data_IF_883051375974
#
_entry.id   IF_883051375974
#
_cell.length_a   1.000
_cell.length_b   1.000
_cell.length_c   1.000
_cell.angle_alpha   90.00
_cell.angle_beta   90.00
_cell.angle_gamma   90.00
#
_symmetry.space_group_name_H-M   'P 1'
#
loop_
_entity.id
_entity.type
_entity.pdbx_description
1 polymer ?
#
# COMPACT_ATOMS: atom_id res chain seq x y z
N UNK A 1 -23.95 28.52 14.43
CA UNK A 1 -22.74 28.92 13.55
C UNK A 1 -21.29 28.98 13.77
N UNK A 2 -20.97 27.83 13.74
CA UNK A 2 -19.31 27.76 14.22
C UNK A 2 -18.66 26.56 13.18
N UNK A 3 -19.68 26.07 13.39
CA UNK A 3 -18.74 24.24 12.50
C UNK A 3 -19.76 23.97 11.02
N UNK A 4 -19.92 24.49 10.12
CA UNK A 4 -19.79 24.68 8.84
C UNK A 4 -18.91 25.24 8.27
N UNK A 5 -18.35 26.26 8.45
CA UNK A 5 -17.32 26.19 7.24
C UNK A 5 -15.61 25.66 7.53
N UNK A 6 -15.48 24.87 8.28
CA UNK A 6 -14.43 23.88 8.88
C UNK A 6 -14.50 22.60 7.72
N UNK A 7 -15.83 22.03 7.86
CA UNK A 7 -16.26 20.88 7.19
C UNK A 7 -16.25 21.40 5.15
N UNK A 8 -16.83 22.71 5.17
CA UNK A 8 -16.41 23.07 3.86
C UNK A 8 -15.04 23.27 3.41
N UNK A 9 -14.32 23.79 3.75
CA UNK A 9 -12.76 23.92 3.87
C UNK A 9 -11.81 22.39 3.53
N UNK A 10 -12.58 21.77 4.46
CA UNK A 10 -11.92 20.04 4.19
C UNK A 10 -11.91 19.46 3.46
N UNK A 11 -13.57 19.57 2.59
CA UNK A 11 -14.07 18.52 1.72
C UNK A 11 -13.27 19.30 0.79
N UNK A 12 -13.44 20.45 0.00
CA UNK A 12 -12.03 21.19 -1.20
C UNK A 12 -11.45 20.49 -0.94
N UNK A 13 -10.29 20.45 0.05
CA UNK A 13 -8.93 20.29 -0.01
C UNK A 13 -9.19 18.51 -0.35
N UNK A 14 -9.69 17.36 0.23
CA UNK A 14 -10.02 16.18 -0.15
C UNK A 14 -10.41 16.11 -1.29
N UNK A 15 -11.24 16.93 -2.51
CA UNK A 15 -10.92 16.56 -3.74
C UNK A 15 -10.17 17.30 -4.58
N UNK A 16 -9.62 17.89 -4.49
CA UNK A 16 -8.38 18.79 -5.33
C UNK A 16 -7.10 17.83 -5.25
N UNK A 17 -6.99 17.16 -3.97
CA UNK A 17 -6.19 16.11 -3.84
C UNK A 17 -6.33 15.09 -4.65
N UNK A 18 -7.68 14.58 -4.71
CA UNK A 18 -8.12 13.38 -5.25
C UNK A 18 -7.71 13.41 -6.82
N UNK A 19 -8.52 14.53 -7.50
CA UNK A 19 -8.07 15.72 -8.63
C UNK A 19 -7.06 15.27 -9.22
N UNK A 20 -5.86 15.84 -8.37
CA UNK A 20 -4.45 16.01 -8.81
C UNK A 20 -3.87 14.31 -8.48
N UNK A 21 -4.24 13.68 -7.97
CA UNK A 21 -3.74 12.56 -8.05
C UNK A 21 -4.68 11.11 -9.46
N UNK A 22 -5.38 11.35 -9.09
CA UNK A 22 -6.17 10.89 -10.36
C UNK A 22 -5.26 11.13 -11.67
N UNK A 23 -5.07 12.59 -12.01
CA UNK A 23 -4.63 13.28 -13.16
C UNK A 23 -3.34 12.37 -13.61
N UNK A 24 -2.52 12.35 -12.19
CA UNK A 24 -1.16 11.46 -12.06
C UNK A 24 -1.33 10.09 -12.59
N UNK A 25 -2.28 9.57 -12.38
CA UNK A 25 -2.59 7.99 -12.67
C UNK A 25 -2.69 8.06 -14.01
N UNK A 26 -3.98 8.71 -14.39
CA UNK A 26 -4.22 9.25 -16.11
C UNK A 26 -2.69 8.83 -17.04
N UNK A 27 -2.10 10.22 -16.71
CA UNK A 27 -0.77 10.29 -17.50
C UNK A 27 0.08 9.25 -17.21
N UNK A 28 0.17 8.73 -16.55
CA UNK A 28 1.55 7.36 -16.09
C UNK A 28 1.12 6.51 -16.77
N UNK A 29 -0.18 6.42 -16.38
CA UNK A 29 -0.96 5.13 -17.48
C UNK A 29 -1.33 5.16 -18.49
N UNK A 30 -1.44 6.48 -19.46
CA UNK A 30 -1.97 6.64 -20.51
C UNK A 30 -3.29 6.00 -20.39
N UNK A 31 -4.36 6.24 -19.56
CA UNK A 31 -5.46 5.65 -19.56
C UNK A 31 -6.45 6.25 -20.53
N UNK A 32 -7.19 5.36 -20.80
CA UNK A 32 -8.42 5.76 -21.48
C UNK A 32 -9.27 6.59 -20.81
N UNK A 33 -9.77 7.93 -20.65
CA UNK A 33 -11.08 8.62 -20.31
C UNK A 33 -12.28 8.01 -19.58
N UNK A 34 -12.67 7.41 -20.85
CA UNK A 34 -14.17 6.28 -20.74
C UNK A 34 -13.83 5.19 -19.78
N UNK A 35 -12.78 4.79 -19.50
CA UNK A 35 -11.92 3.75 -18.61
C UNK A 35 -11.12 3.78 -17.78
N UNK A 36 -11.47 5.14 -17.09
CA UNK A 36 -11.26 5.92 -15.69
C UNK A 36 -12.22 6.26 -14.45
N UNK A 37 -12.02 5.37 -13.76
CA UNK A 37 -12.96 5.66 -12.36
C UNK A 37 -12.89 7.11 -11.67
N UNK A 38 -14.01 7.91 -11.98
CA UNK A 38 -13.37 8.84 -11.61
C UNK A 38 -13.96 9.70 -9.77
N UNK A 39 -14.16 8.33 -9.21
CA UNK A 39 -14.49 8.75 -7.95
C UNK A 39 -13.03 7.97 -6.71
N UNK A 40 -13.58 8.58 -5.80
CA UNK A 40 -12.83 8.23 -4.87
C UNK A 40 -13.04 7.12 -3.90
N UNK A 41 -14.11 6.78 -3.52
CA UNK A 41 -14.76 6.07 -2.18
C UNK A 41 -15.88 5.38 -3.70
N UNK A 42 -15.68 3.97 -2.81
CA UNK A 42 -16.61 2.38 -3.40
C UNK A 42 -17.55 2.65 -2.08
N UNK A 43 -19.12 2.83 -3.30
CA UNK A 43 -20.18 2.96 -2.35
C UNK A 43 -21.08 2.29 -3.10
N UNK A 44 -22.74 2.12 -2.92
CA UNK A 44 -23.43 2.06 -3.13
C UNK A 44 -23.98 3.13 -4.36
N UNK A 45 -23.72 4.17 -4.47
CA UNK A 45 -23.81 5.63 -4.95
C UNK A 45 -22.89 5.75 -6.31
N UNK A 46 -21.36 5.11 -5.99
CA UNK A 46 -19.75 5.60 -6.79
C UNK A 46 -20.20 4.46 -7.59
N UNK A 47 -20.11 3.22 -7.25
CA UNK A 47 -19.93 1.87 -7.71
C UNK A 47 -20.54 1.16 -9.40
N UNK A 48 -21.81 2.06 -9.77
CA UNK A 48 -22.52 1.98 -10.77
C UNK A 48 -21.87 3.23 -11.92
N UNK A 49 -20.99 3.49 -11.66
CA UNK A 49 -20.01 4.43 -12.41
C UNK A 49 -18.71 3.93 -12.71
N UNK A 50 -18.65 2.91 -12.18
CA UNK A 50 -17.42 1.65 -12.61
C UNK A 50 -17.57 1.47 -14.14
N UNK A 51 -16.21 1.53 -15.00
CA UNK A 51 -16.37 1.33 -16.74
C UNK A 51 -16.74 0.31 -16.37
N UNK A 52 -17.70 0.22 -17.35
CA UNK A 52 -18.41 -1.20 -17.57
C UNK A 52 -18.63 -1.74 -19.11
N UNK A 53 -17.95 -1.08 -20.25
CA UNK A 53 -18.37 -1.21 -21.76
C UNK A 53 -17.45 -2.21 -21.90
N UNK A 54 -17.44 -3.03 -22.73
CA UNK A 54 -16.68 -4.28 -23.91
C UNK A 54 -15.25 -3.69 -23.44
N UNK A 55 -14.98 -2.83 -24.18
CA UNK A 55 -13.48 -2.07 -23.99
C UNK A 55 -13.13 -1.85 -23.24
N UNK A 56 -13.76 -1.56 -21.72
CA UNK A 56 -13.04 -1.74 -20.30
C UNK A 56 -12.30 -3.06 -19.32
N UNK A 57 -11.93 -3.23 -19.93
CA UNK A 57 -11.29 -4.61 -19.14
C UNK A 57 -10.38 -4.44 -18.28
N UNK A 58 -9.84 -3.16 -18.64
CA UNK A 58 -8.13 -2.45 -17.75
C UNK A 58 -9.24 -0.94 -17.36
N UNK A 59 -8.97 -1.10 -16.19
CA UNK A 59 -9.69 0.45 -15.78
C UNK A 59 -8.39 1.11 -14.69
N UNK A 60 -8.82 2.25 -14.53
CA UNK A 60 -7.62 3.04 -13.86
C UNK A 60 -8.43 3.69 -12.91
N UNK A 61 -7.73 4.20 -12.02
CA UNK A 61 -8.28 4.91 -10.63
C UNK A 61 -7.94 5.15 -9.44
N UNK A 62 -8.35 5.47 -8.38
CA UNK A 62 -7.67 5.23 -6.66
C UNK A 62 -8.96 4.66 -6.27
N UNK A 63 -9.11 3.56 -6.15
CA UNK A 63 -10.01 2.87 -5.14
C UNK A 63 -10.10 3.27 -3.46
N UNK A 64 -11.34 3.65 -2.95
CA UNK A 64 -11.08 3.76 -1.90
C UNK A 64 -12.17 3.02 -0.84
N UNK A 65 -12.13 1.86 -0.11
CA UNK A 65 -13.19 1.20 0.79
C UNK A 65 -12.69 1.39 1.74
N UNK A 66 -13.78 1.94 2.63
CA UNK A 66 -13.28 2.80 4.39
C UNK A 66 -15.03 2.44 4.58
N UNK A 67 -15.24 3.43 5.77
CA UNK A 67 -16.07 3.13 6.77
C UNK A 67 -17.34 3.53 5.89
N UNK A 68 -17.49 4.48 4.77
CA UNK A 68 -18.46 4.89 4.40
C UNK A 68 -19.07 3.59 2.83
N UNK A 69 -18.03 2.64 3.13
CA UNK A 69 -18.44 1.55 2.19
C UNK A 69 -20.10 0.70 2.52
N UNK A 70 -20.84 1.01 1.45
CA UNK A 70 -22.21 -0.23 1.98
C UNK A 70 -22.31 -0.63 1.28
N UNK A 71 -21.47 -1.88 0.99
CA UNK A 71 -21.83 -2.85 -0.44
C UNK A 71 -20.89 -3.99 0.45
N UNK A 72 -21.76 -4.88 0.73
CA UNK A 72 -21.22 -6.10 1.05
C UNK A 72 -19.97 -6.78 -0.22
N UNK A 73 -19.23 -8.27 0.22
CA UNK A 73 -18.40 -8.84 -0.51
C UNK A 73 -19.03 -9.32 -1.85
N UNK A 74 -19.99 -9.75 -1.77
CA UNK A 74 -20.45 -10.50 -2.98
C UNK A 74 -21.50 -9.22 -3.85
N UNK A 75 -21.95 -8.10 -3.15
CA UNK A 75 -22.04 -7.09 -4.15
C UNK A 75 -21.26 -6.48 -5.04
N UNK A 76 -19.97 -6.32 -4.12
CA UNK A 76 -18.55 -5.85 -4.77
C UNK A 76 -17.98 -7.23 -5.44
N UNK A 77 -18.05 -8.41 -5.38
CA UNK A 77 -18.04 -8.97 -6.79
C UNK A 77 -18.39 -9.53 -7.68
N UNK A 78 -20.05 -8.98 -7.77
CA UNK A 78 -20.83 -8.60 -8.52
C UNK A 78 -20.48 -7.65 -9.75
N UNK A 79 -19.59 -6.06 -9.00
CA UNK A 79 -19.74 -4.61 -9.58
C UNK A 79 -18.05 -4.94 -10.62
N UNK A 80 -17.03 -5.67 -9.70
CA UNK A 80 -16.00 -5.75 -10.35
C UNK A 80 -15.53 -7.24 -11.13
N UNK A 81 -17.14 -8.07 -11.46
CA UNK A 81 -16.79 -9.18 -12.51
C UNK A 81 -16.11 -8.77 -13.16
N UNK A 82 -15.72 -7.57 -14.29
CA UNK A 82 -15.42 -7.50 -15.42
C UNK A 82 -14.37 -7.16 -15.60
N UNK A 83 -13.80 -6.41 -14.43
CA UNK A 83 -12.16 -5.69 -13.78
C UNK A 83 -11.06 -6.34 -13.93
N UNK A 84 -10.19 -7.01 -15.10
CA UNK A 84 -9.26 -7.78 -14.96
C UNK A 84 -7.96 -7.35 -14.78
N UNK A 85 -7.67 -6.03 -14.67
CA UNK A 85 -6.62 -5.25 -15.06
C UNK A 85 -6.68 -4.17 -14.01
N UNK A 86 -6.09 -3.23 -13.13
CA UNK A 86 -6.40 -2.23 -12.48
C UNK A 86 -5.03 -1.62 -12.11
N UNK A 87 -5.19 -0.25 -12.72
CA UNK A 87 -4.45 0.81 -12.64
C UNK A 87 -4.39 1.95 -11.73
N UNK A 88 -3.33 2.41 -10.75
CA UNK A 88 -3.36 3.40 -9.85
C UNK A 88 -3.52 2.79 -8.42
N UNK A 89 -4.27 3.16 -7.68
CA UNK A 89 -4.09 2.88 -6.07
C UNK A 89 -5.18 2.15 -5.40
N UNK A 90 -5.17 1.09 -4.88
CA UNK A 90 -6.21 0.63 -3.94
C UNK A 90 -5.79 0.74 -2.42
N UNK A 91 -6.94 1.53 -1.85
CA UNK A 91 -6.78 2.24 0.14
C UNK A 91 -7.74 1.25 0.25
N UNK A 92 -7.26 0.75 1.49
CA UNK A 92 -8.80 -0.68 2.53
C UNK A 92 -7.84 0.50 3.53
N UNK A 93 -9.26 1.80 4.03
CA UNK A 93 -9.31 2.42 4.96
C UNK A 93 -9.91 2.41 6.33
N UNK A 94 -9.89 1.90 7.60
CA UNK A 94 -10.89 1.83 8.38
C UNK A 94 -12.57 0.95 7.93
N UNK A 95 -12.30 0.04 7.11
CA UNK A 95 -13.57 -1.19 6.86
C UNK A 95 -13.90 -1.46 7.63
N UNK A 96 -15.05 -2.43 7.51
CA UNK A 96 -15.61 -3.62 8.24
C UNK A 96 -15.12 -5.15 8.01
N UNK A 97 -14.50 -5.01 7.01
CA UNK A 97 -14.10 -6.52 6.04
C UNK A 97 -13.42 -7.40 6.61
N UNK A 98 -14.04 -8.39 6.91
CA UNK A 98 -13.07 -9.47 7.36
C UNK A 98 -12.16 -10.17 6.37
N UNK A 99 -12.60 -10.32 5.13
CA UNK A 99 -11.61 -10.66 3.85
C UNK A 99 -11.91 -9.53 2.41
N UNK A 100 -11.18 -9.56 1.54
CA UNK A 100 -11.11 -8.84 0.64
C UNK A 100 -11.54 -9.44 -1.13
N UNK A 101 -12.19 -11.03 -1.09
CA UNK A 101 -11.90 -11.41 -1.81
C UNK A 101 -12.75 -11.59 -2.69
N UNK A 102 -13.04 -10.02 -3.47
CA UNK A 102 -14.01 -9.79 -4.55
C UNK A 102 -13.53 -9.40 -5.65
N UNK A 103 -12.35 -9.11 -6.06
CA UNK A 103 -11.65 -8.94 -7.35
C UNK A 103 -11.44 -10.03 -8.28
N UNK A 104 -11.57 -9.81 -9.42
CA UNK A 104 -12.07 -11.15 -10.12
C UNK A 104 -9.86 -11.68 -10.34
N UNK A 105 -10.41 -12.89 -10.62
CA UNK A 105 -8.93 -13.22 -11.11
C UNK A 105 -8.98 -13.19 -12.64
N UNK A 106 -7.83 -13.29 -13.50
CA UNK A 106 -7.73 -12.81 -15.08
C UNK A 106 -7.68 -14.23 -15.75
N UNK A 107 -8.30 -14.75 -16.48
CA UNK A 107 -7.90 -15.88 -17.83
C UNK A 107 -6.33 -15.92 -17.75
N UNK A 108 -5.64 -15.03 -17.57
CA UNK A 108 -4.27 -15.28 -18.15
C UNK A 108 -3.06 -15.64 -17.07
N UNK A 109 -3.52 -14.72 -15.68
CA UNK A 109 -2.94 -15.00 -14.39
C UNK A 109 -2.73 -15.95 -13.44
N UNK A 110 -4.67 -16.44 -13.66
CA UNK A 110 -5.55 -16.73 -12.32
C UNK A 110 -5.70 -15.83 -10.97
N UNK A 111 -5.07 -14.39 -11.45
CA UNK A 111 -4.61 -13.82 -10.09
C UNK A 111 -5.64 -12.15 -10.69
N UNK A 112 -5.84 -11.25 -9.63
CA UNK A 112 -5.57 -9.94 -10.16
C UNK A 112 -4.63 -9.52 -10.35
N UNK A 113 -4.92 -8.79 -11.56
CA UNK A 113 -3.82 -7.31 -12.32
C UNK A 113 -3.71 -6.81 -11.82
N UNK A 114 -2.58 -6.36 -11.21
CA UNK A 114 -2.53 -4.51 -10.54
C UNK A 114 -1.66 -4.11 -10.73
N UNK A 115 -1.46 -3.00 -11.32
CA UNK A 115 -0.73 -2.01 -11.87
C UNK A 115 -0.38 -0.74 -10.84
N UNK A 116 0.71 -1.31 -9.69
CA UNK A 116 0.20 -0.26 -8.69
C UNK A 116 1.29 0.52 -8.56
N UNK A 117 2.38 1.09 -9.33
CA UNK A 117 3.95 1.89 -9.09
C UNK A 117 3.25 3.10 -8.83
N UNK A 118 1.82 4.01 -8.95
CA UNK A 118 1.96 5.37 -9.41
C UNK A 118 1.29 5.21 -7.28
N UNK A 119 0.17 4.48 -6.99
CA UNK A 119 -0.06 4.85 -5.67
C UNK A 119 0.08 3.84 -4.83
N UNK A 120 0.19 2.38 -5.32
CA UNK A 120 -0.14 1.14 -4.36
C UNK A 120 -0.92 0.71 -3.83
N UNK A 121 -0.87 -0.07 -2.97
CA UNK A 121 -1.69 -0.63 -1.91
C UNK A 121 -1.75 -0.37 -0.53
N UNK A 122 -2.68 0.37 0.24
CA UNK A 122 -2.64 0.82 1.34
C UNK A 122 -3.51 -0.05 2.06
N UNK A 123 -3.33 -0.17 3.18
CA UNK A 123 -4.22 -1.06 3.98
C UNK A 123 -4.29 -0.65 5.41
N UNK A 124 -5.23 0.41 5.93
CA UNK A 124 -5.01 0.71 7.51
C UNK A 124 -5.46 0.74 7.92
N UNK A 125 -5.87 0.83 9.54
CA UNK A 125 -6.92 0.80 10.81
C UNK A 125 -8.03 -0.51 10.46
N UNK A 126 -7.65 -1.81 9.89
CA UNK A 126 -9.02 -2.17 9.46
C UNK A 126 -8.96 -3.43 10.85
N UNK A 127 -10.02 -3.10 11.87
CA UNK A 127 -10.01 -3.76 13.03
C UNK A 127 -10.82 -5.25 13.09
N UNK A 128 -11.25 -6.03 11.80
CA UNK A 128 -11.48 -6.68 11.31
C UNK A 128 -11.16 -7.78 10.37
N UNK A 129 -9.92 -7.41 9.75
CA UNK A 129 -9.32 -8.56 8.50
C UNK A 129 -8.22 -9.28 9.10
N UNK A 130 -8.11 -10.30 8.66
CA UNK A 130 -7.33 -11.21 8.95
C UNK A 130 -6.84 -12.00 7.76
N UNK A 131 -7.77 -12.01 6.39
CA UNK A 131 -7.36 -12.94 5.47
C UNK A 131 -6.29 -11.93 4.69
N UNK A 132 -4.97 -12.36 4.54
CA UNK A 132 -3.39 -11.71 4.03
C UNK A 132 -3.55 -12.61 2.64
N UNK A 133 -4.28 -13.46 2.23
CA UNK A 133 -4.01 -14.64 0.90
C UNK A 133 -4.47 -13.55 0.00
N UNK A 134 -5.20 -12.98 0.06
CA UNK A 134 -5.42 -11.81 -1.42
C UNK A 134 -4.56 -10.91 -1.89
N UNK A 135 -4.11 -10.48 -0.64
CA UNK A 135 -2.73 -9.64 -1.04
C UNK A 135 -1.18 -10.33 -1.18
N UNK A 136 -0.92 -11.66 -0.57
CA UNK A 136 0.04 -12.89 -1.38
C UNK A 136 -0.11 -12.80 -2.52
N UNK A 137 -1.36 -13.50 -2.83
CA UNK A 137 -1.82 -13.74 -4.21
C UNK A 137 -1.90 -13.02 -5.81
N UNK A 138 -2.27 -11.10 -5.59
CA UNK A 138 -2.42 -10.25 -6.48
C UNK A 138 -0.91 -10.82 -7.47
N UNK A 139 -1.47 -10.12 -8.86
CA UNK A 139 -0.24 -10.59 -9.61
C UNK A 139 0.04 -9.01 -9.80
N UNK A 140 1.17 -8.42 -8.93
CA UNK A 140 2.02 -7.31 -9.01
C UNK A 140 2.40 -7.06 -10.39
N UNK A 141 2.35 -5.56 -10.88
CA UNK A 141 2.87 -5.04 -11.95
C UNK A 141 3.63 -3.89 -11.50
N UNK A 142 4.68 -4.45 -11.62
CA UNK A 142 5.76 -3.18 -11.18
C UNK A 142 6.01 -2.37 -12.13
N UNK A 143 6.79 -0.71 -11.70
CA UNK A 143 7.33 -0.27 -13.02
C UNK A 143 8.91 -1.04 -13.28
N UNK A 144 8.97 -0.92 -14.66
CA UNK A 144 10.68 -1.55 -15.06
C UNK A 144 11.58 -1.01 -14.76
N UNK A 145 11.37 0.11 -14.22
CA UNK A 145 12.40 0.72 -13.80
C UNK A 145 13.23 0.74 -12.39
N UNK A 146 11.92 1.35 -11.71
CA UNK A 146 11.81 1.20 -10.30
C UNK A 146 12.08 -0.29 -9.74
N UNK A 147 10.81 -1.03 -10.34
CA UNK A 147 10.83 -2.26 -9.85
C UNK A 147 9.87 -2.44 -8.84
N UNK A 148 9.50 -1.47 -8.50
CA UNK A 148 8.64 -0.97 -6.53
C UNK A 148 7.64 -0.57 -6.89
N UNK A 149 6.36 -1.30 -5.87
CA UNK A 149 4.68 -0.39 -5.52
C UNK A 149 5.02 0.19 -4.14
N UNK A 150 4.31 0.92 -3.98
CA UNK A 150 4.27 1.31 -2.19
C UNK A 150 3.10 0.57 -1.78
N UNK A 151 3.86 -0.03 -1.01
CA UNK A 151 2.91 -0.50 0.38
C UNK A 151 2.91 -0.53 1.20
N UNK A 152 2.06 -0.66 2.17
CA UNK A 152 1.57 0.29 3.14
C UNK A 152 0.04 -0.97 4.34
N UNK A 153 0.85 -1.15 5.17
CA UNK A 153 -0.53 -2.54 6.07
C UNK A 153 -0.11 -1.60 7.33
N UNK A 154 -0.91 -0.69 7.78
CA UNK A 154 -0.97 -0.50 9.41
C UNK A 154 -1.85 -0.58 10.10
N UNK A 155 -1.76 -1.26 11.62
CA UNK A 155 -3.17 -1.01 12.53
C UNK A 155 -4.14 -1.74 12.21
N UNK A 156 -3.99 -2.80 11.81
CA UNK A 156 -4.56 -3.82 11.21
C UNK A 156 -4.27 -5.07 12.15
N UNK A 157 -5.38 -5.00 13.53
CA UNK A 157 -4.64 -5.67 14.54
C UNK A 157 -5.13 -7.38 14.48
N UNK A 158 -5.36 -7.76 13.45
CA UNK A 158 -6.27 -9.34 13.36
C UNK A 158 -5.26 -10.24 12.05
N UNK A 159 -4.73 -8.96 11.03
CA UNK A 159 -4.01 -9.25 9.96
C UNK A 159 -2.67 -9.65 10.20
N UNK A 160 -2.45 -11.09 9.71
CA UNK A 160 -0.64 -11.27 9.66
C UNK A 160 -0.01 -10.89 8.72
N UNK A 161 0.28 -10.01 8.35
CA UNK A 161 1.50 -9.44 7.56
C UNK A 161 2.75 -10.28 7.65
N UNK A 162 3.51 -10.71 8.40
CA UNK A 162 4.15 -11.13 8.73
C UNK A 162 4.81 -12.25 7.67
N UNK A 163 4.14 -12.93 6.78
CA UNK A 163 4.50 -13.44 5.25
C UNK A 163 4.72 -13.04 4.13
N UNK A 164 4.09 -11.41 4.22
CA UNK A 164 4.34 -10.34 2.92
C UNK A 164 5.56 -10.03 2.64
N UNK A 165 6.73 -10.18 3.50
CA UNK A 165 8.35 -10.00 3.05
C UNK A 165 8.61 -10.64 2.18
N UNK A 166 7.94 -11.97 2.15
CA UNK A 166 8.71 -13.37 1.05
C UNK A 166 8.17 -13.39 0.02
N UNK A 167 7.12 -12.28 -0.36
CA UNK A 167 5.95 -12.15 -1.63
C UNK A 167 7.69 -11.67 -2.46
N UNK A 168 7.99 -11.77 -3.74
CA UNK A 168 9.25 -10.86 -4.05
C UNK A 168 8.59 -9.53 -4.71
N UNK A 169 7.23 -9.74 -4.96
CA UNK A 169 6.94 -8.47 -5.99
C UNK A 169 6.65 -7.23 -4.36
N UNK A 170 7.01 -7.58 -3.48
CA UNK A 170 6.65 -6.84 -2.23
C UNK A 170 7.30 -5.83 -1.46
N UNK A 171 8.38 -5.44 -1.75
CA UNK A 171 9.34 -5.01 -1.80
C UNK A 171 9.56 -3.91 -1.63
N UNK A 172 9.90 -3.31 -0.34
CA UNK A 172 9.77 -1.97 0.09
C UNK A 172 8.50 -1.96 1.47
N UNK A 173 8.06 -2.96 1.32
CA UNK A 173 6.46 -2.79 2.32
C UNK A 173 7.21 -2.46 4.01
N UNK A 174 6.27 -1.32 3.81
CA UNK A 174 6.00 -0.59 5.71
C UNK A 174 4.71 -1.66 6.35
N UNK A 175 5.12 -2.14 7.30
CA UNK A 175 4.35 -3.32 8.28
C UNK A 175 4.50 -2.33 9.46
N UNK A 176 3.01 -2.18 10.38
CA UNK A 176 3.45 -1.38 11.74
C UNK A 176 2.05 -1.91 12.10
N UNK A 177 1.82 -2.41 13.70
CA UNK A 177 0.83 -2.31 14.29
C UNK A 177 -0.74 -4.06 14.12
N UNK A 178 0.13 -4.48 13.48
CA UNK A 178 -0.85 -5.52 12.31
C UNK A 178 -0.64 -6.57 13.62
N UNK A 179 -1.49 -7.95 13.42
CA UNK A 179 -1.20 -8.90 14.29
C UNK A 179 -0.30 -9.62 14.39
N UNK A 180 1.09 -9.51 13.01
CA UNK A 180 2.18 -9.35 12.85
C UNK A 180 2.66 -9.26 11.98
N UNK A 181 4.02 -8.09 11.99
CA UNK A 181 4.18 -7.46 11.30
C UNK A 181 5.39 -7.89 9.89
N UNK A 182 5.26 -7.44 9.37
CA UNK A 182 6.21 -7.45 8.35
C UNK A 182 7.88 -7.47 8.09
N UNK A 183 8.83 -7.67 8.54
CA UNK A 183 10.10 -7.25 8.51
C UNK A 183 9.93 -5.86 10.14
N UNK A 184 11.03 -5.39 10.45
CA UNK A 184 11.11 -4.39 10.97
C UNK A 184 11.22 -2.71 10.69
N UNK A 185 11.14 -2.21 11.62
CA UNK A 185 11.38 -0.42 11.25
C UNK A 185 13.13 -0.40 11.35
N UNK A 186 13.80 -0.30 10.60
CA UNK A 186 15.19 0.10 10.27
C UNK A 186 15.37 1.86 10.40
N UNK A 187 14.38 2.74 10.41
CA UNK A 187 14.83 3.74 10.82
C UNK A 187 14.74 4.72 12.22
N UNK A 188 15.74 5.02 12.54
CA UNK A 188 16.15 5.95 13.95
C UNK A 188 17.01 4.68 14.70
N UNK A 189 17.72 4.07 14.01
CA UNK A 189 18.47 3.18 15.18
C UNK A 189 19.00 4.18 15.91
N UNK A 190 19.01 3.72 17.04
CA UNK A 190 19.78 4.17 18.15
C UNK A 190 20.78 2.89 18.69
N UNK A 191 21.62 3.34 20.13
CA UNK A 191 22.36 2.24 20.79
C UNK A 191 21.15 1.69 22.03
N UNK A 192 19.49 2.28 21.96
CA UNK A 192 19.08 2.29 23.09
C UNK A 192 17.91 1.07 22.31
N UNK A 193 17.91 1.05 20.81
CA UNK A 193 16.51 0.24 20.19
C UNK A 193 17.48 -1.00 19.25
N UNK A 194 18.58 -0.74 19.35
CA UNK A 194 19.19 -2.14 18.24
C UNK A 194 19.09 -3.12 18.44
N UNK A 195 18.99 -3.31 19.90
CA UNK A 195 18.60 -5.03 20.23
C UNK A 195 17.32 -5.48 19.63
N UNK A 196 16.30 -4.78 19.40
CA UNK A 196 14.78 -5.18 19.12
C UNK A 196 14.84 -5.43 17.65
N UNK A 197 16.18 -5.68 16.96
CA UNK A 197 16.23 -5.76 15.69
C UNK A 197 17.03 -7.13 15.25
N UNK A 198 17.07 -7.42 16.58
CA UNK A 198 18.25 -9.29 16.98
C UNK A 198 17.50 -10.51 15.88
N UNK A 199 16.47 -10.59 16.16
CA UNK A 199 15.20 -11.37 15.50
C UNK A 199 14.98 -10.86 13.89
N UNK A 200 15.29 -9.79 13.81
CA UNK A 200 14.54 -9.53 12.45
C UNK A 200 15.43 -9.77 10.99
N UNK A 201 14.56 -10.12 9.72
CA UNK A 201 15.41 -10.53 8.81
C UNK A 201 15.24 -9.87 7.99
N UNK A 202 14.30 -8.51 7.96
CA UNK A 202 13.85 -8.13 6.92
C UNK A 202 13.70 -6.33 7.87
N UNK A 203 14.36 -5.22 7.41
CA UNK A 203 14.23 -3.84 7.61
C UNK A 203 13.79 -3.04 6.66
N UNK A 204 12.47 -1.90 7.06
CA UNK A 204 11.84 -1.26 6.33
C UNK A 204 12.80 0.26 6.33
N UNK A 205 12.59 0.96 5.31
CA UNK A 205 13.84 2.14 5.65
C UNK A 205 15.08 1.82 6.34
N UNK A 206 16.40 2.41 6.33
CA UNK A 206 17.20 2.56 7.01
C UNK A 206 17.81 3.70 7.17
N UNK A 207 18.43 3.85 8.50
CA UNK A 207 18.75 5.10 8.76
C UNK A 207 19.70 5.13 9.90
N UNK A 208 21.06 4.62 9.39
CA UNK A 208 21.70 4.63 10.57
C UNK A 208 22.83 6.05 10.79
N UNK A 209 22.52 6.28 12.06
CA UNK A 209 23.55 7.59 12.13
C UNK A 209 23.90 7.74 13.67
N UNK A 210 25.25 7.88 13.81
CA UNK A 210 26.26 7.64 14.95
C UNK A 210 26.42 5.84 15.15
N UNK A 211 27.62 6.07 15.40
CA UNK A 211 28.41 4.83 16.35
C UNK A 211 27.66 4.05 16.86
N UNK A 212 26.87 3.38 16.81
CA UNK A 212 27.04 1.82 17.61
C UNK A 212 28.08 1.40 16.88
N UNK A 213 28.72 0.40 17.61
CA UNK A 213 30.40 -0.01 17.93
C UNK A 213 30.03 -1.66 17.98
N UNK A 214 28.59 -1.73 18.21
CA UNK A 214 27.74 -3.02 18.63
C UNK A 214 27.02 -3.19 17.57
N UNK A 215 27.43 -3.81 15.81
CA UNK A 215 25.40 -3.91 15.47
C UNK A 215 25.71 -5.41 15.36
N UNK A 216 26.39 -6.51 15.98
CA UNK A 216 26.03 -7.82 16.06
C UNK A 216 24.42 -7.82 16.38
N UNK A 217 23.16 -7.35 16.48
CA UNK A 217 22.07 -7.22 16.86
C UNK A 217 21.53 -7.21 15.48
N UNK A 218 22.24 -7.08 14.38
CA UNK A 218 21.97 -6.42 13.16
C UNK A 218 22.41 -7.67 12.12
N UNK A 219 22.97 -8.57 12.68
CA UNK A 219 23.77 -9.56 11.85
C UNK A 219 22.59 -10.36 10.67
N UNK A 220 21.39 -10.59 11.87
CA UNK A 220 20.10 -11.45 10.86
C UNK A 220 19.41 -10.69 9.99
N UNK A 221 20.00 -9.57 9.39
CA UNK A 221 19.46 -8.69 8.52
C UNK A 221 19.67 -9.13 7.52
N UNK A 222 19.09 -9.60 5.71
CA UNK A 222 18.91 -10.79 4.67
C UNK A 222 18.61 -9.56 4.00
N UNK A 223 17.56 -8.70 4.25
CA UNK A 223 17.12 -7.83 3.24
C UNK A 223 16.83 -5.88 4.04
N UNK A 224 17.19 -4.99 3.79
CA UNK A 224 16.59 -3.88 3.64
C UNK A 224 15.59 -3.35 2.53
N UNK A 225 14.80 -2.52 2.92
CA UNK A 225 13.92 -1.95 1.79
C UNK A 225 13.60 -0.75 1.93
N UNK A 226 13.09 -0.17 1.14
CA UNK A 226 12.64 1.62 1.31
C UNK A 226 14.13 2.33 1.16
N UNK A 227 13.84 3.66 1.91
CA UNK A 227 14.83 4.40 1.70
C UNK A 227 16.08 3.80 2.48
N UNK A 228 17.80 4.93 2.36
CA UNK A 228 18.30 3.87 2.83
C UNK A 228 19.58 5.27 3.31
N UNK A 229 19.79 5.87 4.33
CA UNK A 229 20.20 6.79 4.74
C UNK A 229 21.70 6.35 5.21
N UNK A 230 22.95 6.08 5.28
CA UNK A 230 23.85 6.13 6.02
C UNK A 230 25.10 7.16 6.31
N UNK A 231 25.36 7.57 7.51
CA UNK A 231 25.92 8.99 7.93
C UNK A 231 27.14 8.02 8.43
N UNK A 232 28.13 8.32 8.22
CA UNK A 232 29.12 7.63 8.73
C UNK A 232 30.43 9.16 8.90
N UNK A 233 30.94 9.34 10.04
CA UNK A 233 31.69 10.42 10.44
C UNK A 233 33.31 9.58 10.16
N UNK A 234 34.06 10.20 9.05
CA UNK A 234 34.95 9.99 9.01
C UNK A 234 36.23 10.73 9.75
N UNK A 235 36.82 10.06 10.92
CA UNK A 235 37.64 10.54 12.00
C UNK A 235 38.64 10.92 11.28
N UNK A 236 39.12 12.10 10.89
CA UNK A 236 40.82 12.30 10.44
C UNK A 236 41.46 11.87 11.05
N UNK A 237 42.47 11.21 10.86
CA UNK A 237 43.61 10.21 11.56
C UNK A 237 44.60 11.67 11.55
N UNK A 238 45.05 12.34 13.11
CA UNK A 238 46.25 12.69 12.85
C UNK A 238 47.23 11.93 13.31
N UNK A 239 47.81 12.46 11.74
CA UNK A 239 49.23 11.54 12.03
C UNK A 239 50.45 12.50 12.93
N UNK A 240 50.71 11.43 13.95
CA UNK A 240 52.31 11.97 14.28
C UNK A 240 53.20 12.11 13.89
#
# INVERSE_FOLDING_TARGET
MKNVAFLFFWWYSVKADFESNLKMVVLTHQCDPECTFNYSEITSKTVQFLPNGDNCVFVCGIMTFNANTDLSVAQLTKAFETISVFYGGIVFDNTNFTNITFFPKSEWSDQFEFCCYTFGLTVVNNLHLTDFKFFRDIFYLTDRHTSTCPFLFENNPKLDTGKLCKVKDMSGIKSIGNLKDCGCPGNGITSANIETLRNCSVLYDFNLSNESDDLTALAEITAVTGEHNIKIKSYYCCAW
#
